data_IF_933389232284
#
_entry.id   IF_933389232284
#
_cell.length_a   1.000
_cell.length_b   1.000
_cell.length_c   1.000
_cell.angle_alpha   90.00
_cell.angle_beta   90.00
_cell.angle_gamma   90.00
#
_symmetry.space_group_name_H-M   'P 1'
#
loop_
_entity.id
_entity.type
_entity.pdbx_description
1 polymer ?
#
# COMPACT_ATOMS: atom_id res chain seq x y z
N UNK A 1 0.35 -9.21 14.59
CA UNK A 1 0.85 -8.95 12.95
C UNK A 1 1.30 -10.35 12.73
N UNK A 2 0.69 -10.96 11.72
CA UNK A 2 0.98 -12.72 10.98
C UNK A 2 1.53 -11.92 10.19
N UNK A 3 2.63 -13.15 9.25
CA UNK A 3 3.67 -13.66 8.41
C UNK A 3 2.99 -13.93 7.25
N UNK A 4 1.46 -14.17 7.72
CA UNK A 4 0.65 -14.06 6.97
C UNK A 4 0.00 -13.04 5.80
N UNK A 5 -0.12 -11.36 6.85
CA UNK A 5 -0.50 -10.55 6.43
C UNK A 5 0.55 -9.75 5.19
N UNK A 6 1.85 -10.07 5.62
CA UNK A 6 3.24 -9.72 4.94
C UNK A 6 3.43 -10.44 3.63
N UNK A 7 2.84 -11.27 3.50
CA UNK A 7 2.61 -12.34 2.60
C UNK A 7 1.37 -12.05 1.21
N UNK A 8 0.53 -11.96 2.33
CA UNK A 8 -0.84 -11.32 1.14
C UNK A 8 -0.73 -9.97 0.97
N UNK A 9 0.42 -9.61 1.34
CA UNK A 9 -0.18 -7.69 0.96
C UNK A 9 1.39 -7.58 -0.09
N UNK A 10 2.20 -8.69 0.05
CA UNK A 10 3.40 -8.34 -0.72
C UNK A 10 2.79 -9.33 -2.74
N UNK A 11 2.17 -9.74 -2.14
CA UNK A 11 1.23 -10.89 -3.57
C UNK A 11 0.58 -9.58 -4.00
N UNK A 12 -0.47 -8.89 -3.48
CA UNK A 12 -1.00 -7.81 -3.79
C UNK A 12 -0.26 -6.64 -4.47
N UNK A 13 1.00 -6.28 -3.75
CA UNK A 13 2.11 -5.20 -4.35
C UNK A 13 2.62 -5.89 -5.97
N UNK A 14 2.91 -6.68 -6.06
CA UNK A 14 3.05 -7.55 -7.12
C UNK A 14 1.94 -7.88 -8.40
N UNK A 15 1.12 -7.65 -7.94
CA UNK A 15 -0.09 -7.77 -8.55
C UNK A 15 -0.13 -6.34 -9.88
N UNK A 16 -0.22 -5.43 -8.53
CA UNK A 16 -0.49 -3.92 -8.83
C UNK A 16 0.82 -3.59 -9.75
N UNK A 17 1.99 -4.04 -9.52
CA UNK A 17 3.10 -3.89 -10.23
C UNK A 17 2.92 -4.12 -11.48
N UNK A 18 2.21 -5.53 -11.58
CA UNK A 18 1.99 -6.48 -12.88
C UNK A 18 1.20 -5.99 -13.97
N UNK A 19 0.11 -4.88 -12.93
CA UNK A 19 -0.77 -4.10 -14.18
C UNK A 19 0.07 -3.11 -14.58
N UNK A 20 0.51 -1.79 -13.64
CA UNK A 20 1.35 -0.99 -13.80
C UNK A 20 2.70 -1.15 -15.11
N UNK A 21 3.64 -2.60 -14.98
CA UNK A 21 4.42 -2.98 -16.01
C UNK A 21 3.93 -2.88 -17.52
N UNK A 22 2.38 -3.80 -17.69
CA UNK A 22 1.62 -3.80 -18.33
C UNK A 22 1.55 -2.30 -19.52
N UNK A 23 0.75 -1.41 -18.48
CA UNK A 23 0.28 -0.23 -18.92
C UNK A 23 1.33 0.61 -19.84
N UNK A 24 2.75 0.25 -19.22
CA UNK A 24 3.84 0.71 -20.08
C UNK A 24 4.75 0.08 -20.85
N UNK A 25 4.05 -1.38 -20.99
CA UNK A 25 5.12 -2.15 -21.43
C UNK A 25 5.33 -1.64 -23.54
N UNK A 26 5.14 -0.90 -24.11
CA UNK A 26 5.17 -0.34 -25.22
C UNK A 26 6.47 0.58 -25.44
N UNK A 27 6.63 1.22 -24.30
CA UNK A 27 7.60 1.82 -24.19
C UNK A 27 9.00 1.73 -23.95
N UNK A 28 9.87 0.97 -24.64
CA UNK A 28 10.94 0.32 -23.87
C UNK A 28 11.96 0.77 -23.88
N UNK A 29 12.08 2.38 -23.58
CA UNK A 29 13.34 3.01 -23.32
C UNK A 29 12.96 3.14 -21.56
N UNK A 30 11.26 3.14 -20.89
CA UNK A 30 10.91 3.30 -20.11
C UNK A 30 10.73 2.10 -19.26
N UNK A 31 10.72 0.96 -19.58
CA UNK A 31 10.04 -0.12 -19.50
C UNK A 31 11.10 -0.66 -18.44
N UNK A 32 12.48 -0.58 -18.47
CA UNK A 32 12.81 -1.07 -17.74
C UNK A 32 13.22 -0.15 -16.23
N UNK A 33 13.27 1.46 -16.66
CA UNK A 33 12.76 1.92 -15.13
C UNK A 33 11.59 1.76 -14.30
N UNK A 34 10.92 1.64 -14.76
CA UNK A 34 9.14 1.47 -14.60
C UNK A 34 9.13 0.12 -13.85
N UNK A 35 9.70 -0.90 -14.75
CA UNK A 35 9.66 -2.31 -13.88
C UNK A 35 10.55 -2.40 -12.76
N UNK A 36 11.71 -1.40 -12.94
CA UNK A 36 12.60 -1.58 -11.35
C UNK A 36 11.94 -1.01 -10.41
N UNK A 37 11.36 0.28 -10.73
CA UNK A 37 10.72 0.74 -9.70
C UNK A 37 9.18 0.54 -9.50
N UNK A 38 8.46 -0.53 -9.80
CA UNK A 38 7.27 -1.11 -9.76
C UNK A 38 7.49 -2.24 -8.40
N UNK A 39 8.96 -3.03 -8.57
CA UNK A 39 9.18 -4.19 -8.36
C UNK A 39 9.94 -3.78 -6.70
N UNK A 40 9.92 -2.51 -6.60
CA UNK A 40 10.74 -1.94 -5.67
C UNK A 40 9.88 -1.57 -4.25
N UNK A 41 8.33 -0.71 -5.44
CA UNK A 41 7.49 -0.40 -5.17
C UNK A 41 6.48 -1.65 -3.84
N UNK A 42 6.57 -2.64 -4.81
CA UNK A 42 5.61 -3.74 -4.37
C UNK A 42 6.11 -4.34 -3.33
N UNK A 43 7.41 -4.72 -3.12
CA UNK A 43 8.35 -4.99 -1.89
C UNK A 43 7.92 -4.20 -0.64
N UNK A 44 7.72 -2.76 -1.12
CA UNK A 44 7.57 -1.98 0.28
C UNK A 44 6.23 -1.60 0.33
N UNK A 45 5.35 -1.85 -0.80
CA UNK A 45 4.09 -1.82 -0.43
C UNK A 45 3.53 -2.33 1.13
N UNK A 46 3.55 -3.24 1.81
CA UNK A 46 3.49 -4.05 3.12
C UNK A 46 3.76 -2.62 4.18
N UNK A 47 4.94 -2.34 3.62
CA UNK A 47 4.96 -1.05 5.13
C UNK A 47 4.67 0.17 4.93
N UNK A 48 4.16 0.49 3.79
CA UNK A 48 3.12 1.80 3.36
C UNK A 48 2.16 1.46 3.88
N UNK A 49 1.51 0.25 3.45
CA UNK A 49 -0.03 0.05 4.25
C UNK A 49 -0.02 -0.22 6.01
N UNK A 50 0.88 -0.87 6.47
CA UNK A 50 0.91 -1.39 7.80
C UNK A 50 1.11 0.89 8.75
N UNK A 51 1.75 1.51 7.91
CA UNK A 51 1.52 3.17 7.83
C UNK A 51 0.24 3.61 8.12
N UNK A 52 -0.40 3.22 7.19
CA UNK A 52 -1.17 4.05 6.38
C UNK A 52 -2.73 3.44 7.59
N UNK A 53 -2.55 1.84 7.65
CA UNK A 53 -3.50 1.22 8.82
C UNK A 53 -3.12 1.64 10.25
N UNK A 54 -2.28 2.22 11.16
CA UNK A 54 -2.00 2.60 12.19
C UNK A 54 -2.18 4.41 12.29
N UNK A 55 -2.19 4.64 11.13
CA UNK A 55 -2.53 6.44 11.17
C UNK A 55 -3.88 6.22 11.11
N UNK A 56 -4.70 5.89 10.13
CA UNK A 56 -6.27 5.52 9.75
C UNK A 56 -6.77 4.79 11.28
N UNK A 57 -6.30 3.94 12.21
CA UNK A 57 -6.55 3.67 13.34
C UNK A 57 -6.73 4.66 14.27
N UNK A 58 -6.09 5.47 14.19
CA UNK A 58 -5.91 6.40 15.38
C UNK A 58 -7.43 7.79 14.82
N UNK A 59 -7.49 7.75 13.83
CA UNK A 59 -8.54 8.79 13.17
C UNK A 59 -9.94 8.23 12.81
N UNK A 60 -9.99 6.57 13.03
CA UNK A 60 -11.25 6.32 12.56
C UNK A 60 -12.18 5.91 13.52
N UNK A 61 -13.38 6.42 14.07
CA UNK A 61 -14.37 5.86 15.41
C UNK A 61 -14.42 4.65 15.66
N UNK A 62 -14.56 4.31 16.77
CA UNK A 62 -14.86 2.35 17.18
C UNK A 62 -15.85 2.10 16.58
N UNK A 63 -16.78 3.01 15.73
CA UNK A 63 -18.19 2.20 15.39
C UNK A 63 -17.82 1.72 13.91
N UNK A 64 -17.10 2.56 13.32
CA UNK A 64 -16.66 2.84 11.87
C UNK A 64 -15.87 1.12 11.70
N UNK A 65 -15.18 0.95 13.15
CA UNK A 65 -14.06 -0.45 13.03
C UNK A 65 -15.32 -1.54 13.37
N UNK A 66 -16.24 -1.60 13.97
CA UNK A 66 -17.05 -2.48 14.71
C UNK A 66 -17.82 -2.92 13.24
N UNK A 67 -18.26 -1.91 12.18
CA UNK A 67 -18.50 -2.16 10.91
C UNK A 67 -18.15 -2.73 9.86
N UNK A 68 -16.47 -2.77 9.79
CA UNK A 68 -15.41 -2.96 9.11
C UNK A 68 -15.60 -4.47 9.15
N UNK A 69 -15.90 -5.20 10.87
CA UNK A 69 -15.50 -6.50 10.68
C UNK A 69 -16.90 -7.03 10.11
N UNK A 70 -18.02 -6.31 9.95
CA UNK A 70 -19.20 -7.27 10.33
C UNK A 70 -20.49 -6.99 8.95
N UNK A 71 -19.72 -6.19 8.35
CA UNK A 71 -20.52 -5.99 6.88
C UNK A 71 -19.33 -5.84 6.04
N UNK A 72 -19.11 -6.88 4.74
CA UNK A 72 -18.69 -7.13 3.32
C UNK A 72 -19.59 -6.81 2.19
N UNK A 73 -19.93 -5.73 1.94
CA UNK A 73 -20.64 -5.17 0.94
C UNK A 73 -20.07 -5.30 -0.10
N UNK A 74 -20.37 -5.67 -1.12
CA UNK A 74 -19.74 -5.29 -3.02
C UNK A 74 -19.31 -4.22 -3.34
N UNK A 75 -19.71 -2.99 -2.51
CA UNK A 75 -20.06 -1.55 -2.96
C UNK A 75 -18.50 -1.30 -1.70
N UNK A 76 -18.04 -1.88 -0.79
CA UNK A 76 -17.01 -1.71 -0.08
C UNK A 76 -15.51 -2.46 -0.41
N UNK A 77 -16.17 -3.15 -0.85
CA UNK A 77 -14.54 -3.69 -2.23
C UNK A 77 -14.21 -3.28 -2.99
N UNK A 78 -14.89 -2.48 -3.73
CA UNK A 78 -14.37 -1.65 -4.84
C UNK A 78 -13.70 -0.35 -4.00
N UNK A 79 -14.23 0.28 -2.98
CA UNK A 79 -13.37 1.39 -2.57
C UNK A 79 -12.22 0.91 -1.86
N UNK A 80 -12.27 -0.42 -1.13
CA UNK A 80 -11.18 -0.69 -1.54
C UNK A 80 -9.97 -1.10 -2.06
N UNK A 81 -10.71 -1.63 -3.05
CA UNK A 81 -9.61 -1.49 -4.28
C UNK A 81 -8.97 -0.21 -4.75
N UNK A 82 -9.90 0.86 -4.95
CA UNK A 82 -9.31 2.21 -4.97
C UNK A 82 -8.24 2.45 -4.09
N UNK A 83 -8.75 2.36 -2.76
CA UNK A 83 -7.81 2.99 -1.37
C UNK A 83 -6.28 1.81 -1.58
N UNK A 84 -6.19 1.00 -2.28
CA UNK A 84 -4.85 -0.01 -2.32
C UNK A 84 -4.20 1.06 -3.76
N UNK A 85 -4.91 0.94 -4.41
CA UNK A 85 -4.34 1.96 -5.95
C UNK A 85 -3.60 3.22 -5.13
N UNK A 86 -4.27 3.63 -4.84
CA UNK A 86 -4.15 5.36 -4.19
C UNK A 86 -2.36 4.75 -3.35
N UNK A 87 -2.80 4.10 -2.14
CA UNK A 87 -1.61 3.22 -1.28
C UNK A 87 -0.70 2.77 -2.23
N UNK A 88 -0.47 1.89 -3.13
CA UNK A 88 0.63 1.82 -3.95
C UNK A 88 1.08 3.06 -5.05
N UNK A 89 0.55 3.70 -5.55
CA UNK A 89 0.65 5.43 -6.28
C UNK A 89 1.58 5.90 -5.21
N UNK A 90 1.23 6.06 -3.87
CA UNK A 90 1.85 7.04 -2.60
C UNK A 90 2.59 5.96 -2.32
N UNK A 91 2.99 5.22 -2.02
CA UNK A 91 3.88 3.95 -1.54
C UNK A 91 5.09 5.15 -1.14
N UNK A 92 6.19 5.40 -2.23
CA UNK A 92 7.07 6.07 -2.14
C UNK A 92 7.35 7.16 -1.17
N UNK A 93 6.04 8.26 -0.85
CA UNK A 93 5.84 9.20 -0.34
C UNK A 93 5.60 8.92 1.10
N UNK A 94 4.99 7.91 1.48
CA UNK A 94 4.68 6.85 2.39
C UNK A 94 5.46 7.08 3.24
N UNK A 95 6.88 5.95 2.63
CA UNK A 95 7.83 5.72 3.36
C UNK A 95 8.52 6.47 3.58
N UNK A 96 8.93 7.73 2.91
CA UNK A 96 9.41 8.66 3.20
C UNK A 96 9.02 9.43 4.53
N UNK A 97 7.94 9.83 4.56
CA UNK A 97 7.30 10.05 5.98
C UNK A 97 7.23 9.47 6.86
N UNK A 98 7.35 7.77 6.93
CA UNK A 98 7.18 7.30 7.58
C UNK A 98 9.07 7.16 8.07
N UNK A 99 10.00 6.95 7.62
CA UNK A 99 11.17 7.53 7.81
C UNK A 99 11.76 8.50 8.94
N UNK A 100 10.91 9.34 8.33
CA UNK A 100 11.28 11.14 9.48
C UNK A 100 10.30 11.15 10.25
N UNK A 101 9.38 10.51 10.43
CA UNK A 101 8.98 9.98 12.12
C UNK A 101 9.50 9.00 12.67
N UNK A 102 10.16 8.37 12.27
CA UNK A 102 10.99 7.23 12.75
C UNK A 102 12.47 7.87 13.29
N UNK A 103 13.05 8.65 12.66
CA UNK A 103 14.14 9.60 12.82
C UNK A 103 13.70 10.34 13.65
N UNK A 104 12.46 11.13 13.55
CA UNK A 104 12.50 11.96 14.75
C UNK A 104 12.24 11.64 16.24
N UNK A 105 11.32 10.30 16.13
CA UNK A 105 11.20 9.96 17.51
C UNK A 105 12.86 9.54 17.72
N UNK A 106 13.70 8.82 17.13
CA UNK A 106 15.11 7.94 17.50
C UNK A 106 16.07 9.34 18.17
N UNK A 107 15.55 10.40 17.90
CA UNK A 107 16.68 11.41 17.78
C UNK A 107 16.55 12.11 19.78
N UNK A 108 14.91 11.44 20.34
CA UNK A 108 14.68 12.06 21.70
C UNK A 108 14.62 10.67 22.20
#
# INVERSE_FOLDING_TARGET
>A
MTKEYYLKNILLGFLWAAIFIFTWFNDKDKTFLVSTLSIINALLFPFSRLFLESVLSKFISEKFKANRSTKNTSAENGLFAIFYTITFIFTPLILIIFLICKAVKSSR
#
